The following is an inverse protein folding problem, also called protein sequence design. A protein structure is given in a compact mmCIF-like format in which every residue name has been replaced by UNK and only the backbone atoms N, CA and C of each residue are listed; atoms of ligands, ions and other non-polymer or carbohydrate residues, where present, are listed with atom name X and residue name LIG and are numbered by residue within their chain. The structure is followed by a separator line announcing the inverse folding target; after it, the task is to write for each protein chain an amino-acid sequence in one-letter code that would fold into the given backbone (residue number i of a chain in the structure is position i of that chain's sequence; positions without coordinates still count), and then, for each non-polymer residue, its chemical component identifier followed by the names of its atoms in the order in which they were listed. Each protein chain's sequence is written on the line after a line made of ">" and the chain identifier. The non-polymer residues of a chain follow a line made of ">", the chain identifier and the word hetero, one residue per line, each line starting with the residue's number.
data_IF_432591581603
#
_entry.id   IF_432591581603
#
_cell.length_a   1.000
_cell.length_b   1.000
_cell.length_c   1.000
_cell.angle_alpha   90.00
_cell.angle_beta   90.00
_cell.angle_gamma   90.00
#
_symmetry.space_group_name_H-M   'P 1'
#
loop_
_entity.id
_entity.type
_entity.pdbx_description
1 polymer ?
#
# COMPACT_ATOMS: atom_id res chain seq x y z
N UNK A 1 5.69 -15.91 19.14
CA UNK A 1 6.86 -14.91 19.29
C UNK A 1 7.69 -15.50 17.75
N UNK A 2 8.94 -13.96 17.42
CA UNK A 2 9.40 -14.23 16.66
C UNK A 2 10.25 -15.10 16.52
N UNK A 3 10.55 -16.38 15.50
CA UNK A 3 11.73 -17.27 15.71
C UNK A 3 12.81 -16.84 14.69
N UNK A 4 14.16 -17.36 15.06
CA UNK A 4 14.88 -16.97 14.33
C UNK A 4 14.59 -17.57 12.99
N UNK A 5 14.31 -18.73 12.52
CA UNK A 5 13.67 -19.26 10.96
C UNK A 5 12.66 -18.14 11.33
N UNK A 6 12.02 -17.86 11.50
CA UNK A 6 10.78 -16.94 11.28
C UNK A 6 11.51 -15.48 10.42
N UNK A 7 12.63 -15.17 11.26
CA UNK A 7 13.47 -14.13 10.69
C UNK A 7 13.89 -14.13 9.43
N UNK A 8 14.78 -15.17 8.82
CA UNK A 8 15.34 -16.15 8.05
C UNK A 8 14.81 -16.25 6.72
N UNK A 9 13.25 -16.62 7.25
CA UNK A 9 11.83 -17.21 6.35
C UNK A 9 11.96 -15.53 5.57
N UNK A 10 11.78 -14.33 6.54
CA UNK A 10 10.86 -13.13 6.30
C UNK A 10 12.29 -12.51 5.44
N UNK A 11 12.83 -12.38 5.48
CA UNK A 11 14.42 -11.87 5.01
C UNK A 11 14.25 -12.80 3.45
N UNK A 12 14.33 -14.46 3.44
CA UNK A 12 14.66 -14.69 2.52
C UNK A 12 13.29 -14.38 1.03
N UNK A 13 12.17 -14.49 1.59
CA UNK A 13 10.34 -13.83 0.91
C UNK A 13 11.10 -11.97 0.51
N UNK A 14 11.52 -11.54 0.91
CA UNK A 14 12.30 -9.84 1.03
C UNK A 14 13.31 -9.51 0.18
N UNK A 15 14.15 -10.83 -0.55
CA UNK A 15 14.80 -10.94 -1.50
C UNK A 15 14.34 -11.05 -2.70
N UNK A 16 13.70 -12.64 -2.41
CA UNK A 16 12.87 -12.89 -3.93
C UNK A 16 11.85 -12.15 -4.45
N UNK A 17 11.13 -11.27 -3.33
CA UNK A 17 10.13 -10.07 -4.15
C UNK A 17 10.96 -9.26 -4.42
N UNK A 18 11.95 -8.49 -4.22
CA UNK A 18 12.72 -7.38 -4.58
C UNK A 18 13.56 -7.86 -5.96
N UNK A 19 13.81 -9.61 -6.07
CA UNK A 19 13.88 -9.87 -7.35
C UNK A 19 13.10 -10.27 -8.46
N UNK A 20 12.25 -10.70 -8.20
CA UNK A 20 11.12 -10.54 -9.00
C UNK A 20 10.61 -9.03 -9.73
N UNK A 21 10.71 -8.17 -8.34
CA UNK A 21 10.33 -6.65 -9.39
C UNK A 21 11.58 -5.82 -9.89
N UNK A 22 12.59 -6.23 -9.51
CA UNK A 22 13.97 -6.21 -10.64
C UNK A 22 13.58 -6.93 -12.11
N UNK A 23 13.18 -8.10 -11.99
CA UNK A 23 12.93 -8.89 -12.88
C UNK A 23 12.20 -7.55 -14.01
N UNK A 24 10.77 -7.42 -13.68
CA UNK A 24 9.90 -6.50 -14.07
C UNK A 24 10.23 -5.13 -14.83
N UNK A 25 11.29 -4.31 -13.88
CA UNK A 25 12.04 -3.09 -13.94
C UNK A 25 13.00 -3.74 -15.33
N UNK A 26 13.51 -4.14 -15.48
CA UNK A 26 14.86 -4.46 -16.49
C UNK A 26 13.78 -5.40 -18.05
N UNK A 27 12.26 -5.68 -17.58
CA UNK A 27 11.40 -5.87 -19.15
C UNK A 27 10.92 -4.55 -19.30
N UNK A 28 10.34 -3.66 -18.34
CA UNK A 28 9.58 -2.34 -18.02
C UNK A 28 10.52 -1.23 -19.44
N UNK A 29 11.99 -1.25 -18.70
CA UNK A 29 12.98 -0.86 -19.78
C UNK A 29 13.40 -0.80 -21.11
N UNK A 30 13.10 -1.90 -21.63
CA UNK A 30 13.12 -2.65 -22.80
C UNK A 30 11.56 -1.73 -23.40
N UNK A 31 10.13 -2.27 -22.77
CA UNK A 31 9.30 -2.14 -23.41
C UNK A 31 8.45 -1.30 -22.63
N UNK A 32 8.83 0.12 -22.38
CA UNK A 32 7.86 0.92 -21.98
C UNK A 32 6.45 0.64 -22.06
N UNK A 33 5.46 0.76 -21.12
CA UNK A 33 4.03 0.74 -20.87
C UNK A 33 3.37 1.87 -19.95
N UNK A 34 2.07 1.98 -20.31
CA UNK A 34 1.01 2.79 -19.34
C UNK A 34 0.81 2.46 -17.74
N UNK A 35 1.95 2.01 -17.68
CA UNK A 35 1.85 1.68 -16.36
C UNK A 35 2.92 2.67 -14.75
N UNK A 36 2.25 2.15 -13.82
CA UNK A 36 3.41 3.06 -12.89
C UNK A 36 4.74 3.13 -12.39
N UNK A 37 5.44 1.83 -13.04
CA UNK A 37 7.00 1.22 -12.52
C UNK A 37 7.26 1.73 -14.00
N UNK A 38 6.46 2.12 -15.59
CA UNK A 38 7.13 2.79 -16.28
C UNK A 38 7.15 3.96 -15.68
N UNK A 39 6.46 5.23 -15.33
CA UNK A 39 6.42 6.59 -14.90
C UNK A 39 7.52 6.26 -13.61
N UNK A 40 7.53 5.56 -13.10
CA UNK A 40 8.95 5.53 -11.64
C UNK A 40 10.44 5.06 -12.54
N UNK A 41 10.04 4.03 -13.73
CA UNK A 41 11.46 4.68 -14.13
C UNK A 41 11.63 5.74 -15.47
N UNK A 42 11.02 6.54 -15.72
CA UNK A 42 10.59 7.47 -16.32
C UNK A 42 11.03 8.59 -15.18
N UNK A 43 10.76 8.71 -14.47
CA UNK A 43 11.01 9.96 -13.24
C UNK A 43 12.02 10.44 -12.91
N UNK A 44 12.37 11.54 -13.05
CA UNK A 44 12.99 12.78 -12.78
C UNK A 44 13.37 13.64 -12.35
N UNK A 45 14.23 14.12 -10.98
CA UNK A 45 14.31 14.89 -10.29
C UNK A 45 15.50 15.59 -10.02
N UNK A 46 15.19 16.86 -10.32
CA UNK A 46 16.55 17.92 -10.62
C UNK A 46 17.80 17.05 -11.85
N UNK A 47 17.37 16.61 -12.70
CA UNK A 47 17.91 16.02 -13.56
C UNK A 47 18.42 14.32 -13.18
N UNK A 48 18.43 14.34 -11.98
CA UNK A 48 18.60 13.38 -10.86
C UNK A 48 17.36 11.59 -11.32
N UNK A 49 18.12 10.56 -11.82
CA UNK A 49 16.90 9.69 -11.96
C UNK A 49 17.04 8.76 -10.61
N UNK A 50 15.89 7.81 -10.34
CA UNK A 50 16.29 6.96 -9.18
C UNK A 50 16.93 6.07 -9.42
N UNK A 51 18.13 5.44 -8.65
CA UNK A 51 18.59 4.51 -8.82
C UNK A 51 18.01 3.04 -8.96
N UNK A 52 18.14 1.86 -9.14
CA UNK A 52 17.33 0.74 -9.02
C UNK A 52 17.32 0.40 -8.14
N UNK A 53 18.18 0.21 -7.06
CA UNK A 53 17.52 -0.01 -5.45
C UNK A 53 16.29 1.17 -4.81
N UNK A 54 16.37 2.51 -5.35
CA UNK A 54 15.55 3.24 -4.97
C UNK A 54 13.87 2.92 -5.24
N UNK A 55 14.32 2.40 -6.85
CA UNK A 55 12.94 2.54 -7.42
C UNK A 55 12.32 1.28 -7.21
N UNK A 56 12.86 -0.27 -7.01
CA UNK A 56 12.39 -1.02 -6.83
C UNK A 56 11.91 -0.99 -5.16
N UNK A 57 12.33 -0.73 -4.16
CA UNK A 57 12.33 0.21 -2.80
C UNK A 57 10.53 0.88 -2.88
N UNK A 58 10.67 1.97 -3.81
CA UNK A 58 9.61 2.60 -3.77
C UNK A 58 8.06 2.02 -4.56
N UNK A 59 8.42 1.03 -5.66
CA UNK A 59 7.49 0.22 -6.03
C UNK A 59 7.12 -0.67 -5.18
N UNK A 60 7.98 -1.26 -4.32
CA UNK A 60 7.79 -2.03 -2.90
C UNK A 60 6.61 -1.48 -2.00
N UNK A 61 7.17 -0.39 -1.62
CA UNK A 61 6.00 0.26 -0.63
C UNK A 61 5.05 1.26 -1.40
N UNK A 62 4.76 1.06 -2.46
CA UNK A 62 3.42 1.52 -2.77
C UNK A 62 2.92 0.46 -3.12
N UNK A 63 3.14 -0.53 -3.39
CA UNK A 63 2.71 -2.01 -3.29
C UNK A 63 2.03 -2.57 -2.49
N UNK A 64 2.78 -2.12 -1.06
CA UNK A 64 2.45 -2.77 -0.04
C UNK A 64 1.10 -1.56 0.98
N UNK A 65 1.97 -0.16 0.69
CA UNK A 65 0.84 0.76 1.28
C UNK A 65 -0.26 0.80 0.52
N UNK A 66 -0.92 0.72 -0.70
CA UNK A 66 -1.74 0.69 -1.44
C UNK A 66 -2.64 -0.87 -1.13
N UNK A 67 -2.03 -1.73 -1.04
CA UNK A 67 -2.41 -3.00 -1.42
C UNK A 67 -3.27 -3.35 0.48
N UNK A 68 -2.25 -3.36 1.70
CA UNK A 68 -2.79 -4.02 2.90
C UNK A 68 -4.03 -2.80 3.22
N UNK A 69 -3.68 -1.69 3.30
CA UNK A 69 -4.33 -0.91 4.23
C UNK A 69 -5.47 -0.68 3.71
N UNK A 70 -5.81 -1.17 2.02
CA UNK A 70 -7.13 -0.55 1.69
C UNK A 70 -8.06 -2.36 1.37
N UNK A 71 -7.72 -3.61 1.71
CA UNK A 71 -8.12 -4.64 2.52
C UNK A 71 -8.70 -4.79 3.59
N UNK A 72 -8.09 -4.33 4.18
CA UNK A 72 -7.95 -3.81 5.73
C UNK A 72 -9.33 -3.08 6.15
N UNK A 73 -9.20 -2.07 5.27
CA UNK A 73 -10.07 -0.82 5.74
C UNK A 73 -11.45 -0.98 5.11
N UNK A 74 -11.24 -1.98 3.73
CA UNK A 74 -12.77 -2.49 3.23
C UNK A 74 -13.60 -3.64 4.26
N UNK A 75 -12.66 -4.38 4.84
CA UNK A 75 -13.22 -5.52 5.69
C UNK A 75 -13.88 -4.58 6.75
N UNK A 76 -12.89 -4.21 7.66
CA UNK A 76 -13.41 -2.94 8.48
C UNK A 76 -14.42 -2.31 8.24
N UNK A 77 -14.64 -1.65 7.31
CA UNK A 77 -15.89 -0.61 6.75
C UNK A 77 -17.31 -1.73 6.37
N UNK A 78 -17.34 -2.92 5.98
CA UNK A 78 -18.16 -3.48 5.64
C UNK A 78 -19.01 -4.11 6.72
N UNK A 79 -17.80 -4.56 7.73
CA UNK A 79 -17.89 -5.27 9.06
C UNK A 79 -19.07 -3.98 10.23
N UNK A 80 -18.32 -2.61 9.73
CA UNK A 80 -18.58 -1.82 11.20
C UNK A 80 -19.92 -1.31 10.49
N UNK A 81 -20.92 -1.58 9.02
CA UNK A 81 -21.91 -1.25 8.32
C UNK A 81 -23.04 -2.34 8.43
N UNK A 82 -22.39 -3.63 8.57
CA UNK A 82 -23.33 -4.78 9.02
C UNK A 82 -23.71 -4.77 10.47
N UNK A 83 -22.92 -4.46 11.06
CA UNK A 83 -23.19 -4.46 13.02
C UNK A 83 -24.17 -3.09 13.39
N UNK A 84 -24.59 -2.46 12.29
CA UNK A 84 -26.13 -1.20 12.45
C UNK A 84 -26.83 -2.03 12.92
N UNK A 85 -27.20 -3.37 11.82
CA UNK A 85 -28.47 -3.75 11.49
C UNK A 85 -29.13 -3.12 10.11
N UNK A 86 -30.43 -3.61 9.83
CA UNK A 86 -31.10 -3.45 9.09
C UNK A 86 -30.65 -3.06 7.94
N UNK A 87 -31.12 -2.38 6.72
CA UNK A 87 -30.99 -2.27 5.10
C UNK A 87 -29.88 -1.44 4.76
N UNK A 88 -28.39 -1.73 4.81
CA UNK A 88 -26.90 -1.38 4.48
C UNK A 88 -27.42 -0.08 3.69
N UNK A 89 -28.38 -0.45 2.44
CA UNK A 89 -28.42 0.69 1.47
C UNK A 89 -28.61 1.96 2.04
N UNK A 90 -29.23 2.18 3.21
CA UNK A 90 -29.42 3.72 3.69
C UNK A 90 -28.80 4.55 3.83
N UNK A 91 -27.11 3.69 4.12
CA UNK A 91 -25.92 4.55 3.88
C UNK A 91 -24.92 5.36 2.86
N UNK A 92 -25.96 4.86 1.61
CA UNK A 92 -25.40 5.14 0.27
C UNK A 92 -26.96 5.65 -0.77
N UNK A 93 -27.57 6.41 -0.32
CA UNK A 93 -28.84 6.94 -1.00
C UNK A 93 -28.46 7.97 -1.63
N UNK A 94 -27.21 8.72 -1.89
CA UNK A 94 -26.97 9.91 -2.64
C UNK A 94 -24.99 9.72 -2.63
N UNK A 95 -24.18 10.36 -3.45
CA UNK A 95 -23.06 10.55 -3.67
C UNK A 95 -22.51 11.12 -2.29
N UNK A 96 -23.47 12.23 -1.96
CA UNK A 96 -22.48 12.62 -0.68
C UNK A 96 -22.93 11.54 0.83
N UNK A 97 -23.77 11.04 0.68
CA UNK A 97 -23.94 10.02 1.65
C UNK A 97 -22.74 9.08 1.77
N UNK A 98 -22.76 8.69 0.81
CA UNK A 98 -21.52 7.70 0.10
C UNK A 98 -20.09 7.98 0.79
N UNK A 99 -19.72 9.41 0.68
CA UNK A 99 -18.84 9.54 0.59
C UNK A 99 -18.55 9.70 2.47
N UNK A 100 -19.46 10.61 2.98
CA UNK A 100 -19.65 10.40 4.40
C UNK A 100 -19.39 9.18 4.82
N UNK A 101 -20.17 7.99 4.08
CA UNK A 101 -19.92 6.73 5.24
C UNK A 101 -18.78 6.28 4.79
N UNK A 102 -17.62 6.38 3.67
CA UNK A 102 -16.67 6.16 3.49
C UNK A 102 -15.38 6.81 4.99
N UNK A 103 -15.93 8.08 4.59
CA UNK A 103 -15.11 8.92 5.99
C UNK A 103 -15.39 8.35 7.11
N UNK A 104 -16.56 8.03 7.39
CA UNK A 104 -17.05 7.70 8.73
C UNK A 104 -16.32 6.13 9.29
N UNK A 105 -16.33 5.44 8.30
CA UNK A 105 -15.70 4.18 8.08
C UNK A 105 -13.98 3.85 8.21
N UNK A 106 -13.32 5.33 7.79
CA UNK A 106 -11.72 5.53 8.04
C UNK A 106 -11.76 5.98 9.21
N UNK A 107 -12.74 6.76 10.09
CA UNK A 107 -12.38 7.52 11.23
C UNK A 107 -12.80 6.48 12.38
N UNK A 108 -13.72 5.47 11.73
CA UNK A 108 -14.25 4.47 13.07
C UNK A 108 -13.60 3.23 13.51
N UNK A 109 -12.91 2.96 12.18
CA UNK A 109 -12.22 2.02 12.26
C UNK A 109 -10.75 1.33 11.00
N UNK A 110 -9.86 2.44 11.65
CA UNK A 110 -8.33 2.27 10.71
C UNK A 110 -7.88 1.31 10.47
N UNK A 111 -6.97 1.11 9.02
CA UNK A 111 -6.61 -0.10 9.02
C UNK A 111 -5.06 0.25 9.65
N UNK A 112 -4.75 1.17 9.83
CA UNK A 112 -2.95 1.11 10.54
C UNK A 112 -3.78 2.07 11.85
N UNK A 113 -3.41 1.84 12.94
CA UNK A 113 -3.25 1.75 14.32
C UNK A 113 -1.87 2.96 14.74
N UNK A 114 -0.71 2.53 14.18
CA UNK A 114 0.19 3.01 14.66
C UNK A 114 1.23 3.46 13.81
N UNK A 115 2.01 4.44 13.76
CA UNK A 115 3.38 5.01 13.03
C UNK A 115 4.54 5.90 14.03
N UNK A 116 5.72 5.18 14.28
CA UNK A 116 6.78 5.12 14.96
C UNK A 116 7.38 6.32 14.15
N UNK A 117 7.71 7.11 15.28
CA UNK A 117 8.58 8.48 15.53
C UNK A 117 9.62 8.30 16.14
N UNK A 118 11.05 8.70 15.72
CA UNK A 118 12.37 9.37 16.30
C UNK A 118 12.47 10.61 16.60
N UNK A 119 12.50 10.99 17.34
CA UNK A 119 13.05 12.04 18.08
C UNK A 119 14.57 12.49 17.97
N UNK A 120 14.91 13.22 17.19
CA UNK A 120 16.12 13.89 17.04
C UNK A 120 17.16 14.25 18.16
N UNK A 121 17.85 14.30 18.71
CA UNK A 121 19.26 14.66 19.28
C UNK A 121 20.36 15.19 18.38
N UNK A 122 20.25 16.43 18.98
CA UNK A 122 21.21 17.82 18.20
C UNK A 122 22.52 17.30 18.46
#
# INVERSE_FOLDING_TARGET
>A
GRTRETEETANRAAHNFSDFLRGHVAERRKNPGDDLLSLLISAQDDGQKLSEDELVSSAILLLNAGHEATVHQTGNAVRAILAQGGDPRRFFTSPQTTTATVEECLRFDAPLHMFTRYAYEE
#
